data_IF_865018757346
#
_entry.id   IF_865018757346
#
_cell.length_a   1.000
_cell.length_b   1.000
_cell.length_c   1.000
_cell.angle_alpha   90.00
_cell.angle_beta   90.00
_cell.angle_gamma   90.00
#
_symmetry.space_group_name_H-M   'P 1'
#
loop_
_entity.id
_entity.type
_entity.pdbx_description
1 polymer ?
#
# COMPACT_ATOMS: atom_id res chain seq x y z
N UNK A 1 24.85 10.48 -29.64
CA UNK A 1 24.82 9.06 -29.73
C UNK A 1 23.73 8.38 -28.79
N UNK A 2 23.32 7.70 -28.18
CA UNK A 2 22.88 7.11 -26.99
C UNK A 2 23.01 5.87 -27.37
N UNK A 3 24.41 5.31 -25.93
CA UNK A 3 24.88 4.41 -25.62
C UNK A 3 24.23 3.04 -25.31
N UNK A 4 24.45 2.10 -26.56
CA UNK A 4 23.40 0.65 -26.21
C UNK A 4 24.19 -0.14 -25.80
N UNK A 5 23.19 -1.22 -25.38
CA UNK A 5 23.60 -2.74 -24.39
C UNK A 5 24.84 -3.36 -25.53
N UNK A 6 24.31 -3.35 -26.71
CA UNK A 6 25.77 -3.35 -28.06
C UNK A 6 26.92 -3.17 -27.66
N UNK A 7 26.94 -1.64 -27.45
CA UNK A 7 28.33 -1.20 -27.47
C UNK A 7 28.90 -1.42 -25.99
N UNK A 8 27.84 -1.81 -24.72
CA UNK A 8 28.67 -2.31 -23.74
C UNK A 8 29.42 -3.57 -24.00
N UNK A 9 28.62 -4.42 -25.00
CA UNK A 9 28.54 -5.76 -24.98
C UNK A 9 29.99 -6.37 -26.10
N UNK A 10 29.95 -5.14 -26.83
CA UNK A 10 31.86 -4.76 -27.48
C UNK A 10 32.62 -4.22 -26.88
N UNK A 11 32.41 -3.46 -26.16
CA UNK A 11 33.56 -2.95 -25.17
C UNK A 11 33.83 -4.17 -24.04
N UNK A 12 32.92 -4.99 -23.65
CA UNK A 12 33.28 -5.62 -22.34
C UNK A 12 34.07 -7.47 -23.57
N UNK A 13 33.96 -7.08 -24.24
CA UNK A 13 34.01 -8.60 -25.11
C UNK A 13 33.17 -9.34 -25.30
N UNK A 14 32.07 -9.91 -24.53
CA UNK A 14 31.11 -10.05 -24.17
C UNK A 14 30.08 -10.28 -25.40
N UNK A 15 29.00 -11.15 -25.22
CA UNK A 15 27.76 -11.38 -26.13
C UNK A 15 26.65 -10.19 -25.31
N UNK A 16 26.05 -9.90 -26.09
CA UNK A 16 24.60 -9.14 -25.63
C UNK A 16 23.86 -9.36 -24.57
N UNK A 17 23.66 -10.81 -25.01
CA UNK A 17 22.93 -11.81 -23.84
C UNK A 17 23.95 -11.81 -22.20
N UNK A 18 25.14 -11.99 -22.02
CA UNK A 18 25.92 -11.52 -21.19
C UNK A 18 25.62 -10.43 -20.56
N UNK A 19 26.01 -9.43 -21.26
CA UNK A 19 25.19 -7.97 -20.43
C UNK A 19 24.36 -8.60 -19.84
N UNK A 20 23.34 -8.53 -20.02
CA UNK A 20 21.56 -9.05 -19.77
C UNK A 20 21.83 -9.50 -18.65
N UNK A 21 22.58 -10.79 -18.86
CA UNK A 21 22.61 -11.67 -17.58
C UNK A 21 23.39 -10.96 -16.08
N UNK A 22 24.29 -9.75 -16.34
CA UNK A 22 24.86 -9.24 -15.35
C UNK A 22 24.46 -8.59 -14.45
N UNK A 23 23.74 -7.35 -15.75
CA UNK A 23 21.97 -6.44 -15.55
C UNK A 23 21.33 -6.96 -14.41
N UNK A 24 21.11 -8.52 -14.57
CA UNK A 24 20.04 -9.23 -13.93
C UNK A 24 20.40 -9.61 -12.77
N UNK A 25 21.86 -9.63 -12.14
CA UNK A 25 22.51 -10.45 -11.23
C UNK A 25 22.34 -12.00 -11.54
N UNK A 26 22.31 -12.88 -12.83
CA UNK A 26 22.56 -13.49 -13.01
C UNK A 26 23.99 -14.50 -12.19
N UNK A 27 23.63 -15.23 -11.13
CA UNK A 27 24.92 -16.19 -10.22
C UNK A 27 25.68 -16.90 -11.16
N UNK A 28 25.30 -16.87 -12.25
CA UNK A 28 26.21 -18.15 -13.38
C UNK A 28 26.92 -17.84 -14.21
N UNK A 29 27.10 -15.56 -13.87
CA UNK A 29 28.65 -14.99 -14.46
C UNK A 29 29.23 -14.98 -13.87
N UNK A 30 30.42 -15.30 -13.99
CA UNK A 30 31.65 -15.38 -13.49
C UNK A 30 31.89 -13.93 -12.98
N UNK A 31 32.65 -14.02 -11.55
CA UNK A 31 32.93 -12.34 -11.01
C UNK A 31 34.17 -11.57 -12.26
N UNK A 32 34.99 -12.11 -12.82
CA UNK A 32 35.34 -11.35 -13.81
C UNK A 32 35.35 -10.97 -14.61
N UNK A 33 34.13 -11.77 -14.96
CA UNK A 33 32.91 -11.34 -15.94
C UNK A 33 32.20 -10.33 -15.96
N UNK A 34 31.30 -10.56 -15.05
CA UNK A 34 31.11 -9.23 -14.41
C UNK A 34 31.17 -7.84 -14.46
N UNK A 35 32.77 -7.87 -13.48
CA UNK A 35 33.49 -6.76 -13.50
C UNK A 35 34.02 -6.05 -15.10
N UNK A 36 34.30 -6.98 -15.92
CA UNK A 36 34.38 -6.41 -17.21
C UNK A 36 33.17 -5.75 -17.63
N UNK A 37 32.15 -6.25 -17.70
CA UNK A 37 30.83 -5.55 -17.74
C UNK A 37 30.10 -4.36 -17.09
N UNK A 38 30.54 -4.16 -15.61
CA UNK A 38 30.61 -2.95 -14.96
C UNK A 38 31.33 -2.11 -15.27
N UNK A 39 32.53 -2.33 -15.74
CA UNK A 39 33.80 -1.68 -15.76
C UNK A 39 33.10 -0.96 -17.61
N UNK A 40 32.68 -1.36 -18.52
CA UNK A 40 32.69 -1.10 -19.36
C UNK A 40 31.19 -0.52 -19.36
N UNK A 41 29.94 -0.40 -18.45
CA UNK A 41 28.99 0.36 -18.32
C UNK A 41 29.11 1.70 -18.12
N UNK A 42 30.24 1.65 -16.90
CA UNK A 42 30.33 3.02 -16.19
C UNK A 42 31.63 3.85 -17.35
N UNK A 43 32.22 3.45 -18.33
CA UNK A 43 33.04 3.81 -18.90
C UNK A 43 31.92 4.06 -20.32
N UNK A 44 31.34 3.77 -20.79
CA UNK A 44 30.56 4.33 -21.85
C UNK A 44 29.09 5.58 -21.32
N UNK A 45 29.03 5.13 -19.98
CA UNK A 45 28.18 5.89 -19.37
C UNK A 45 26.58 5.35 -19.78
N UNK A 46 26.97 4.29 -19.76
CA UNK A 46 25.64 3.37 -20.28
C UNK A 46 24.18 3.08 -19.05
N UNK A 47 23.15 4.24 -19.88
CA UNK A 47 22.29 3.34 -18.56
C UNK A 47 21.11 2.69 -19.03
N UNK A 48 21.18 1.28 -18.48
CA UNK A 48 19.73 0.59 -18.97
C UNK A 48 18.54 0.79 -19.26
N UNK A 49 18.43 1.05 -20.66
CA UNK A 49 16.82 1.24 -20.93
C UNK A 49 15.45 0.29 -20.35
N UNK A 50 14.80 1.00 -19.19
CA UNK A 50 13.91 -0.17 -18.79
C UNK A 50 12.63 -0.17 -19.95
N UNK A 51 12.57 0.99 -20.80
CA UNK A 51 11.45 0.09 -21.94
C UNK A 51 12.13 -0.77 -23.11
N UNK A 52 13.48 -0.90 -23.20
CA UNK A 52 13.94 -1.99 -23.51
C UNK A 52 14.38 -3.15 -23.23
N UNK A 53 14.20 -3.21 -21.88
CA UNK A 53 14.24 -4.46 -20.83
C UNK A 53 12.41 -4.85 -20.71
N UNK A 54 11.43 -4.07 -20.79
CA UNK A 54 10.07 -4.56 -21.01
C UNK A 54 10.00 -4.98 -22.25
N UNK A 55 10.45 -5.12 -23.45
CA UNK A 55 10.20 -5.44 -24.38
C UNK A 55 10.57 -6.92 -24.71
N UNK A 56 11.73 -6.77 -24.14
CA UNK A 56 12.42 -8.67 -24.18
C UNK A 56 11.70 -9.79 -22.70
N UNK A 57 11.26 -8.92 -21.54
CA UNK A 57 10.74 -9.76 -20.83
C UNK A 57 9.39 -9.36 -20.21
N UNK A 58 8.54 -9.81 -21.22
CA UNK A 58 6.82 -9.16 -21.28
C UNK A 58 6.58 -8.51 -19.91
N UNK A 59 7.47 -8.49 -19.62
CA UNK A 59 7.31 -7.38 -17.36
C UNK A 59 8.36 -6.01 -17.92
N UNK A 60 6.62 -4.75 -17.30
CA UNK A 60 7.43 -3.21 -16.56
C UNK A 60 8.21 -3.63 -15.66
N UNK A 61 8.29 -4.19 -14.95
CA UNK A 61 8.43 -4.22 -13.26
C UNK A 61 7.81 -2.73 -12.27
N UNK A 62 6.68 -2.79 -13.09
CA UNK A 62 5.97 -1.43 -12.39
C UNK A 62 4.83 -2.26 -11.95
N UNK A 63 3.76 -1.76 -11.09
CA UNK A 63 3.05 -1.56 -10.53
C UNK A 63 2.09 -0.47 -10.35
N UNK A 64 0.83 -0.02 -10.75
CA UNK A 64 0.01 1.05 -10.15
C UNK A 64 -0.54 0.74 -9.29
N UNK A 65 -0.59 1.98 -8.51
CA UNK A 65 -1.17 2.11 -6.57
C UNK A 65 -2.04 3.34 -6.56
N UNK A 66 -3.12 2.51 -6.33
CA UNK A 66 -4.35 3.65 -6.36
C UNK A 66 -4.85 3.65 -4.69
N UNK A 67 -4.79 5.61 -4.30
CA UNK A 67 -5.07 6.37 -3.37
C UNK A 67 -6.18 6.78 -3.87
N UNK A 68 -7.73 7.03 -2.53
CA UNK A 68 -8.65 7.75 -2.94
C UNK A 68 -8.05 9.47 -2.72
N UNK A 69 -7.03 9.53 -1.45
CA UNK A 69 -6.25 10.84 -0.86
C UNK A 69 -4.95 10.43 -0.35
N UNK A 70 -4.20 11.17 -0.98
CA UNK A 70 -2.27 11.29 -0.35
C UNK A 70 -2.10 11.40 0.95
N UNK A 71 -3.22 13.35 0.88
CA UNK A 71 -2.79 13.53 2.09
C UNK A 71 -3.35 13.35 3.31
N UNK A 72 -3.85 11.90 2.94
CA UNK A 72 -4.00 11.07 4.66
C UNK A 72 -3.22 10.76 5.31
N UNK A 73 -3.11 11.16 7.03
CA UNK A 73 -1.84 10.75 7.48
C UNK A 73 -1.91 9.35 7.49
N UNK A 74 -2.59 8.14 7.39
CA UNK A 74 -1.94 7.04 6.79
C UNK A 74 -1.42 6.72 5.76
N UNK A 75 -1.76 7.66 4.94
CA UNK A 75 -1.05 7.15 3.40
C UNK A 75 0.37 7.24 2.88
N UNK A 76 1.39 7.94 3.71
CA UNK A 76 2.83 8.17 4.06
C UNK A 76 3.24 6.51 4.57
N UNK A 77 2.37 6.29 5.84
CA UNK A 77 3.10 4.78 6.07
C UNK A 77 2.73 3.80 5.23
N UNK A 78 1.45 3.77 4.99
CA UNK A 78 1.43 2.66 3.62
C UNK A 78 1.98 2.89 2.58
N UNK A 79 2.22 3.89 1.70
CA UNK A 79 3.10 4.02 0.50
C UNK A 79 4.73 3.60 1.24
N UNK A 80 5.09 3.66 2.42
CA UNK A 80 6.67 3.43 3.06
C UNK A 80 6.27 1.92 3.49
N UNK A 81 5.17 1.18 3.30
CA UNK A 81 4.52 -0.48 3.72
C UNK A 81 5.34 -1.29 1.94
N UNK A 82 4.88 -0.60 1.29
CA UNK A 82 4.51 -0.87 0.03
C UNK A 82 6.14 -0.62 -0.95
N UNK A 83 6.64 0.44 -0.74
CA UNK A 83 8.28 0.66 -1.01
C UNK A 83 9.50 -0.22 -0.57
N UNK A 84 9.14 -0.32 0.68
CA UNK A 84 10.08 -1.52 1.54
C UNK A 84 9.69 -2.91 0.62
N UNK A 85 9.16 -3.11 0.09
CA UNK A 85 8.96 -4.71 -0.75
C UNK A 85 9.15 -4.42 -1.73
N UNK A 86 9.08 -4.16 -2.62
CA UNK A 86 8.64 -3.53 -4.27
C UNK A 86 9.72 -3.17 -4.45
N UNK A 87 10.84 -1.81 -4.04
CA UNK A 87 12.21 -1.58 -4.16
C UNK A 87 12.74 -2.66 -3.71
N UNK A 88 12.41 -3.52 -3.24
CA UNK A 88 13.30 -4.92 -3.17
C UNK A 88 13.45 -5.95 -3.67
N UNK A 89 12.84 -5.74 -4.76
CA UNK A 89 12.54 -6.70 -5.88
C UNK A 89 12.54 -6.57 -7.02
N UNK A 90 12.66 -4.58 -7.05
CA UNK A 90 13.11 -3.91 -8.33
C UNK A 90 11.67 -3.45 -9.31
N UNK A 91 10.60 -3.26 -8.58
CA UNK A 91 9.26 -2.77 -9.25
C UNK A 91 9.53 -1.49 -8.44
N UNK A 92 8.87 -0.99 -9.59
CA UNK A 92 8.75 0.81 -9.89
C UNK A 92 7.14 1.13 -9.21
N UNK A 93 7.21 1.83 -8.18
CA UNK A 93 5.05 2.46 -8.55
C UNK A 93 5.08 3.39 -8.98
N UNK A 94 3.34 3.72 -9.48
CA UNK A 94 2.94 4.31 -10.20
C UNK A 94 1.82 4.79 -9.34
N UNK A 95 2.30 6.20 -8.82
CA UNK A 95 0.59 6.86 -7.98
C UNK A 95 -0.17 7.36 -8.36
N UNK A 96 -1.48 6.91 -8.51
CA UNK A 96 -2.59 7.67 -9.06
C UNK A 96 -3.17 8.30 -7.20
N UNK A 97 -3.93 9.22 -6.83
CA UNK A 97 -4.70 9.79 -6.48
C UNK A 97 -5.73 10.17 -7.21
N UNK A 98 -6.85 9.67 -6.75
CA UNK A 98 -8.31 9.28 -7.52
C UNK A 98 -9.29 10.63 -6.86
N UNK A 99 -9.63 10.82 -5.82
CA UNK A 99 -10.38 11.58 -5.21
C UNK A 99 -11.66 11.49 -5.12
N UNK A 100 -11.84 10.11 -4.95
CA UNK A 100 -12.55 9.51 -5.12
C UNK A 100 -13.67 9.37 -6.31
N UNK A 101 -13.26 10.50 -7.49
CA UNK A 101 -13.93 10.29 -8.63
C UNK A 101 -13.75 9.26 -9.55
N UNK A 102 -15.18 8.23 -9.82
CA UNK A 102 -15.04 7.57 -10.70
C UNK A 102 -14.21 7.70 -12.28
N UNK A 103 -14.56 9.21 -12.74
CA UNK A 103 -14.05 9.55 -13.80
C UNK A 103 -12.80 9.45 -14.12
N UNK A 104 -11.80 10.02 -12.85
CA UNK A 104 -10.36 10.13 -12.66
C UNK A 104 -9.91 8.69 -12.69
N UNK A 105 -10.77 7.88 -12.04
CA UNK A 105 -10.38 6.81 -11.53
C UNK A 105 -10.48 5.90 -12.68
N UNK A 106 -11.06 5.35 -13.45
CA UNK A 106 -11.18 5.18 -14.61
C UNK A 106 -10.38 5.55 -15.84
N UNK A 107 -9.82 7.12 -16.03
CA UNK A 107 -8.62 7.51 -16.84
C UNK A 107 -7.17 6.98 -16.21
N UNK A 108 -7.38 6.55 -15.10
CA UNK A 108 -5.87 6.67 -14.01
C UNK A 108 -5.73 4.90 -14.48
N UNK A 109 -6.63 4.57 -14.53
CA UNK A 109 -6.86 2.91 -14.69
C UNK A 109 -6.35 2.31 -16.42
N UNK A 110 -6.68 3.06 -17.37
CA UNK A 110 -6.38 3.43 -18.42
C UNK A 110 -5.18 3.70 -19.19
N UNK A 111 -4.42 4.56 -18.43
CA UNK A 111 -3.42 5.47 -18.74
C UNK A 111 -2.62 4.28 -18.43
N UNK A 112 -2.86 3.23 -17.55
CA UNK A 112 -2.24 2.16 -16.57
C UNK A 112 -1.95 0.97 -17.69
N UNK A 113 -2.89 0.70 -17.63
CA UNK A 113 -3.05 -0.50 -18.61
C UNK A 113 -2.29 0.06 -20.02
N UNK A 114 -2.45 1.17 -20.38
CA UNK A 114 -1.38 1.32 -21.64
C UNK A 114 -0.15 1.59 -21.54
N UNK A 115 0.51 1.82 -20.41
CA UNK A 115 1.78 2.16 -19.76
C UNK A 115 2.27 0.06 -19.58
N UNK A 116 0.94 -0.88 -19.41
CA UNK A 116 1.73 -2.22 -19.40
C UNK A 116 1.97 -2.36 -17.71
N UNK A 117 1.24 -2.01 -16.94
CA UNK A 117 1.81 -1.93 -15.63
C UNK A 117 1.70 -3.35 -15.15
N UNK A 118 2.36 -4.70 -14.37
CA UNK A 118 2.34 -5.61 -14.03
C UNK A 118 1.30 -6.06 -13.01
N UNK A 119 0.48 -5.12 -12.52
CA UNK A 119 -0.21 -5.13 -11.67
C UNK A 119 -0.77 -3.85 -11.23
N UNK A 120 -1.77 -3.70 -10.02
CA UNK A 120 -2.35 -3.05 -9.06
C UNK A 120 -3.14 -3.14 -8.20
N UNK A 121 -2.22 -2.45 -6.93
CA UNK A 121 -2.82 -2.41 -5.52
C UNK A 121 -4.04 -0.90 -5.34
N UNK A 122 -5.18 -1.46 -5.02
CA UNK A 122 -6.28 -0.59 -5.06
C UNK A 122 -6.59 -0.32 -3.58
N UNK A 123 -6.38 0.56 -3.37
CA UNK A 123 -6.98 1.02 -1.96
C UNK A 123 -7.90 2.39 -2.58
N UNK A 124 -8.76 2.06 -2.91
CA UNK A 124 -10.04 2.78 -3.05
C UNK A 124 -11.70 2.03 -3.11
N UNK A 125 -12.80 2.95 -2.64
CA UNK A 125 -13.56 2.23 -2.60
C UNK A 125 -14.23 2.06 -4.01
N UNK A 126 -13.65 1.95 -4.66
CA UNK A 126 -14.10 1.90 -6.38
C UNK A 126 -13.72 0.15 -6.76
N UNK A 127 -14.53 -0.34 -8.29
CA UNK A 127 -14.83 -1.99 -8.25
C UNK A 127 -13.07 -1.93 -8.29
N UNK A 128 -13.07 -3.57 -8.36
CA UNK A 128 -12.46 -4.24 -9.07
C UNK A 128 -12.25 -3.92 -10.40
N UNK A 129 -10.70 -3.79 -11.34
CA UNK A 129 -10.91 -3.56 -12.57
C UNK A 129 -11.36 -4.89 -13.35
N UNK A 130 -12.07 -4.06 -14.69
CA UNK A 130 -12.50 -5.66 -15.49
C UNK A 130 -11.17 -6.08 -16.59
N UNK A 131 -10.12 -5.74 -16.26
CA UNK A 131 -9.18 -6.15 -16.93
C UNK A 131 -8.50 -7.66 -16.07
N UNK A 132 -7.58 -8.70 -17.32
CA UNK A 132 -7.62 -9.88 -16.36
C UNK A 132 -5.81 -9.17 -16.48
N UNK A 133 -5.32 -8.46 -14.91
CA UNK A 133 -4.21 -8.23 -15.04
C UNK A 133 -4.35 -8.23 -12.92
N UNK A 134 -3.08 -8.89 -12.35
CA UNK A 134 -2.89 -9.10 -10.81
C UNK A 134 -3.50 -8.04 -10.68
N UNK A 135 -4.19 -8.18 -9.48
CA UNK A 135 -4.71 -6.78 -8.78
C UNK A 135 -4.98 -7.47 -7.16
N UNK A 136 -4.72 -6.70 -6.24
CA UNK A 136 -4.90 -6.49 -5.15
C UNK A 136 -5.17 -5.34 -4.48
N UNK A 137 -7.28 -5.82 -4.21
CA UNK A 137 -8.01 -4.59 -3.37
C UNK A 137 -7.52 -4.37 -1.66
N UNK A 138 -7.55 -3.31 -0.97
CA UNK A 138 -7.30 -2.68 0.08
C UNK A 138 -8.39 -2.20 0.46
N UNK A 139 -9.42 -2.72 1.52
CA UNK A 139 -10.11 -2.54 2.04
C UNK A 139 -11.50 -3.48 2.76
N UNK A 140 -12.59 -3.13 3.08
CA UNK A 140 -13.19 -4.36 3.06
C UNK A 140 -13.20 -5.17 2.59
N UNK A 141 -13.66 -6.76 3.31
CA UNK A 141 -13.47 -7.86 3.23
C UNK A 141 -14.50 -8.07 1.65
N UNK A 142 -14.29 -8.74 0.62
CA UNK A 142 -15.02 -8.80 -0.63
C UNK A 142 -14.86 -10.54 -0.77
N UNK A 143 -15.81 -11.32 -1.47
CA UNK A 143 -16.72 -12.36 -1.61
C UNK A 143 -15.05 -13.00 -2.95
N UNK A 144 -15.18 -12.34 -3.80
CA UNK A 144 -13.84 -13.03 -4.46
C UNK A 144 -12.38 -12.10 -4.51
N UNK A 145 -11.67 -12.33 -5.32
CA UNK A 145 -10.30 -11.60 -5.64
C UNK A 145 -9.32 -11.83 -4.39
N UNK A 146 -8.53 -11.08 -4.73
CA UNK A 146 -7.61 -10.95 -3.17
C UNK A 146 -7.70 -9.69 -2.71
N UNK A 147 -7.83 -9.95 -1.48
CA UNK A 147 -8.54 -8.59 -0.28
C UNK A 147 -7.09 -8.38 0.83
N UNK A 148 -6.58 -7.21 0.85
CA UNK A 148 -5.89 -6.99 2.08
C UNK A 148 -6.39 -5.98 3.13
N UNK A 149 -7.14 -6.47 4.13
CA UNK A 149 -7.74 -5.99 4.96
C UNK A 149 -7.57 -5.49 6.66
N UNK A 150 -8.57 -4.93 7.62
CA UNK A 150 -7.85 -4.97 9.11
C UNK A 150 -9.17 -5.84 9.30
N UNK A 151 -9.05 -6.35 10.16
CA UNK A 151 -9.85 -6.82 11.31
C UNK A 151 -10.90 -5.52 12.05
N UNK A 152 -11.70 -5.36 11.13
CA UNK A 152 -13.18 -4.23 12.02
C UNK A 152 -13.67 -5.00 13.28
N UNK A 153 -13.98 -6.47 12.99
CA UNK A 153 -14.36 -6.55 14.54
C UNK A 153 -13.71 -6.96 15.53
N UNK A 154 -12.68 -6.75 15.34
CA UNK A 154 -11.44 -6.92 16.77
C UNK A 154 -11.29 -5.12 17.14
N UNK A 155 -11.47 -4.14 16.22
CA UNK A 155 -11.21 -2.75 16.47
C UNK A 155 -12.87 -2.74 16.99
N UNK A 156 -13.92 -2.82 16.82
CA UNK A 156 -14.90 -2.74 17.23
C UNK A 156 -15.42 -3.53 18.51
N UNK A 157 -14.94 -4.10 18.88
CA UNK A 157 -14.61 -5.06 20.17
C UNK A 157 -13.77 -4.58 20.73
N UNK A 158 -12.95 -4.17 20.53
CA UNK A 158 -12.04 -3.24 21.17
C UNK A 158 -12.24 -1.87 22.03
N UNK A 159 -13.07 -0.68 20.98
CA UNK A 159 -14.08 0.20 21.39
C UNK A 159 -15.23 -0.15 22.17
N UNK A 160 -15.94 -1.01 21.88
CA UNK A 160 -16.85 -1.55 22.71
C UNK A 160 -16.81 -1.86 24.40
N UNK A 161 -15.38 -2.38 24.49
CA UNK A 161 -15.32 -2.29 25.64
C UNK A 161 -14.66 -1.52 26.17
N UNK A 162 -14.14 -0.57 25.54
CA UNK A 162 -13.72 0.67 26.42
C UNK A 162 -14.56 1.92 26.59
N UNK A 163 -15.68 1.71 25.44
CA UNK A 163 -17.27 2.27 25.81
C UNK A 163 -17.67 2.12 27.63
N UNK A 164 -17.45 0.71 27.64
CA UNK A 164 -18.38 -0.43 28.92
C UNK A 164 -19.31 0.13 29.20
N UNK A 165 -20.39 0.52 28.32
CA UNK A 165 -21.71 1.08 27.82
C UNK A 165 -22.28 2.63 27.69
N UNK A 166 -21.27 3.86 27.51
CA UNK A 166 -21.29 4.83 27.17
C UNK A 166 -21.65 4.73 25.41
N UNK A 167 -21.95 5.87 25.06
CA UNK A 167 -22.19 6.33 23.91
C UNK A 167 -21.04 6.07 22.89
N UNK A 168 -20.80 5.70 21.69
CA UNK A 168 -19.78 5.99 21.04
C UNK A 168 -20.12 6.84 19.56
N UNK A 169 -19.42 7.96 19.49
CA UNK A 169 -19.34 9.05 18.63
C UNK A 169 -17.97 8.58 17.62
N UNK A 170 -18.06 8.73 16.13
CA UNK A 170 -17.26 8.47 15.33
C UNK A 170 -17.14 9.57 14.00
N UNK A 171 -16.18 10.30 13.90
CA UNK A 171 -15.80 11.28 13.35
C UNK A 171 -14.64 10.97 12.46
N UNK A 172 -15.51 10.86 11.33
CA UNK A 172 -15.00 10.35 9.71
C UNK A 172 -14.31 11.29 9.38
N UNK A 173 -12.59 10.92 8.45
CA UNK A 173 -11.58 11.75 8.17
C UNK A 173 -11.13 11.21 6.79
N UNK A 174 -12.08 10.02 5.99
CA UNK A 174 -11.31 9.69 4.80
C UNK A 174 -10.79 8.25 4.71
N UNK A 175 -10.41 7.47 6.01
CA UNK A 175 -10.57 6.44 6.26
C UNK A 175 -11.19 5.43 5.97
N UNK A 176 -11.22 4.38 4.54
CA UNK A 176 -11.82 3.70 3.80
C UNK A 176 -13.03 2.55 4.99
N UNK A 177 -11.93 2.35 6.07
CA UNK A 177 -12.54 1.00 6.76
C UNK A 177 -13.35 1.67 8.08
N UNK A 178 -13.41 3.21 8.48
CA UNK A 178 -14.31 3.67 9.30
C UNK A 178 -15.26 3.60 9.64
N UNK A 179 -16.55 3.62 8.37
CA UNK A 179 -18.05 3.23 8.39
C UNK A 179 -18.04 1.69 8.46
N UNK A 180 -17.11 0.87 8.45
CA UNK A 180 -17.53 -0.61 9.17
C UNK A 180 -17.32 -0.85 10.19
N UNK A 181 -16.68 0.06 10.81
CA UNK A 181 -16.46 -0.10 12.31
C UNK A 181 -17.82 0.51 13.29
N UNK A 182 -18.15 1.55 12.66
CA UNK A 182 -19.72 1.75 13.16
C UNK A 182 -20.99 1.03 12.96
N UNK A 183 -20.86 0.10 11.50
CA UNK A 183 -22.10 -0.52 11.51
C UNK A 183 -21.78 -2.53 12.63
N UNK A 184 -20.43 -2.08 12.99
CA UNK A 184 -20.22 -3.39 14.22
C UNK A 184 -20.24 -2.89 15.57
N UNK A 185 -20.63 -1.78 15.61
CA UNK A 185 -20.76 -1.68 17.36
C UNK A 185 -22.11 -1.89 17.57
N UNK A 186 -22.19 -2.11 18.99
CA UNK A 186 -23.57 -2.30 19.56
C UNK A 186 -24.65 -1.15 19.15
N UNK A 187 -25.68 -1.70 19.28
CA UNK A 187 -26.56 -0.56 18.64
C UNK A 187 -27.43 -0.49 19.97
N UNK A 188 -28.18 0.42 20.28
CA UNK A 188 -29.24 0.88 21.92
C UNK A 188 -28.32 1.86 22.58
N UNK A 189 -29.53 2.55 23.27
CA UNK A 189 -29.48 3.45 24.43
C UNK A 189 -28.46 2.86 25.28
N UNK A 190 -27.14 4.49 25.61
CA UNK A 190 -26.52 4.57 26.27
C UNK A 190 -26.95 4.08 27.89
N UNK A 191 -25.90 3.29 28.36
CA UNK A 191 -26.23 2.63 29.79
C UNK A 191 -25.45 3.58 30.73
N UNK A 192 -24.19 4.64 31.03
CA UNK A 192 -23.86 5.20 31.55
C UNK A 192 -23.93 6.67 30.52
N UNK A 193 -23.02 7.53 31.49
CA UNK A 193 -22.53 8.71 31.25
C UNK A 193 -21.47 9.33 30.50
N UNK A 194 -21.51 10.06 29.80
CA UNK A 194 -20.19 10.00 28.92
C UNK A 194 -20.22 10.00 27.57
N UNK A 195 -19.33 10.04 26.64
CA UNK A 195 -19.06 9.66 25.08
C UNK A 195 -17.54 8.92 25.23
N UNK A 196 -17.55 8.16 24.14
CA UNK A 196 -16.51 7.54 23.38
C UNK A 196 -16.29 8.06 22.21
N UNK A 197 -15.26 9.28 21.55
CA UNK A 197 -15.21 9.81 20.63
C UNK A 197 -14.30 9.49 19.88
N UNK A 198 -14.72 9.11 18.81
CA UNK A 198 -13.30 8.59 17.90
C UNK A 198 -12.89 9.35 16.98
N UNK A 199 -11.94 9.74 16.73
CA UNK A 199 -11.51 10.57 15.55
C UNK A 199 -10.62 9.93 14.35
N UNK A 200 -10.67 9.98 13.43
CA UNK A 200 -9.58 9.78 12.03
C UNK A 200 -8.86 10.34 12.24
N UNK A 201 -7.64 10.34 12.47
CA UNK A 201 -6.19 11.25 12.19
C UNK A 201 -6.08 11.88 12.67
N UNK A 202 -6.99 13.71 12.81
CA UNK A 202 -6.65 14.66 13.57
C UNK A 202 -7.67 15.03 14.46
N UNK A 203 -7.80 15.70 15.22
CA UNK A 203 -8.44 16.32 16.06
C UNK A 203 -9.21 17.42 15.38
N UNK A 204 -10.60 18.14 15.47
CA UNK A 204 -10.82 19.47 14.87
C UNK A 204 -10.35 20.29 15.61
N UNK A 205 -9.63 21.46 15.20
CA UNK A 205 -9.35 22.77 15.83
C UNK A 205 -10.47 23.52 16.75
N UNK A 206 -11.03 22.86 18.06
CA UNK A 206 -11.81 23.85 18.51
C UNK A 206 -12.98 22.70 19.52
N UNK A 207 -13.01 21.94 19.30
CA UNK A 207 -13.42 20.67 19.88
C UNK A 207 -13.04 20.87 21.40
N UNK A 208 -13.97 21.02 22.67
CA UNK A 208 -13.38 20.75 24.05
C UNK A 208 -14.09 19.38 24.18
N UNK A 209 -13.78 18.47 24.75
CA UNK A 209 -14.16 17.25 25.56
C UNK A 209 -15.04 17.70 26.65
N UNK A 210 -16.16 17.25 26.93
CA UNK A 210 -17.13 17.19 28.16
C UNK A 210 -16.52 16.53 29.38
N UNK A 211 -16.27 16.75 30.34
CA UNK A 211 -16.11 15.86 31.37
C UNK A 211 -16.74 14.49 31.36
N UNK A 212 -16.06 13.56 31.57
CA UNK A 212 -16.35 12.20 31.61
C UNK A 212 -16.24 11.59 30.04
N UNK A 213 -16.57 12.22 29.16
CA UNK A 213 -15.95 11.88 27.34
C UNK A 213 -14.35 11.14 27.44
N UNK A 214 -13.92 10.09 26.33
CA UNK A 214 -13.00 9.73 26.64
C UNK A 214 -12.50 9.78 24.97
N UNK A 215 -11.09 10.60 24.47
CA UNK A 215 -10.99 10.90 23.23
C UNK A 215 -10.63 9.47 22.89
N UNK A 216 -10.69 9.22 21.58
CA UNK A 216 -9.47 7.82 20.78
C UNK A 216 -9.62 8.17 20.14
N UNK A 217 -8.04 8.61 19.42
CA UNK A 217 -7.64 9.29 17.87
C UNK A 217 -7.10 7.63 17.21
N UNK A 218 -7.54 7.30 16.22
CA UNK A 218 -7.04 6.40 15.05
C UNK A 218 -5.56 7.09 14.45
N UNK A 219 -4.78 6.12 14.54
CA UNK A 219 -3.35 6.97 14.58
C UNK A 219 -2.44 5.72 13.74
N UNK A 220 -1.36 5.96 13.23
CA UNK A 220 -0.37 5.17 12.46
C UNK A 220 1.29 5.28 13.80
N UNK A 221 1.74 4.52 13.04
CA UNK A 221 2.62 4.64 14.20
C UNK A 221 3.75 6.05 14.36
N UNK A 222 3.76 7.28 12.88
CA UNK A 222 4.09 8.37 12.72
C UNK A 222 3.06 9.55 13.35
N UNK A 223 2.14 9.34 13.87
CA UNK A 223 1.06 9.92 13.44
C UNK A 223 1.66 11.21 15.04
N UNK A 224 2.24 12.33 15.02
CA UNK A 224 2.65 13.26 15.72
C UNK A 224 2.05 13.62 16.91
N UNK A 225 0.99 13.68 17.57
CA UNK A 225 -0.06 14.41 18.31
C UNK A 225 -0.87 13.39 18.44
N UNK A 226 -0.89 12.48 19.51
CA UNK A 226 -1.97 12.26 20.12
C UNK A 226 -2.07 13.12 21.70
N UNK A 227 -3.38 13.72 21.73
CA UNK A 227 -3.27 14.54 23.17
C UNK A 227 -3.13 13.77 24.10
N UNK A 228 -2.35 14.75 25.25
CA UNK A 228 -2.70 14.35 26.77
C UNK A 228 -3.72 13.32 27.42
N UNK A 229 -3.59 11.77 28.12
CA UNK A 229 -4.93 11.63 27.94
C UNK A 229 -6.00 10.99 27.24
N UNK A 230 -5.61 11.20 25.80
CA UNK A 230 -6.32 10.34 24.64
C UNK A 230 -5.88 8.96 24.39
N UNK A 231 -6.63 7.68 24.36
CA UNK A 231 -6.59 7.18 23.96
C UNK A 231 -6.40 6.67 22.32
N UNK A 232 -4.94 5.73 21.92
CA UNK A 232 -4.53 5.46 20.72
C UNK A 232 -5.67 4.38 20.06
N UNK A 233 -6.15 4.31 18.93
CA UNK A 233 -6.54 3.28 18.05
C UNK A 233 -5.32 2.68 17.24
N UNK A 234 -4.47 2.10 17.28
CA UNK A 234 -3.39 1.65 15.83
C UNK A 234 -4.00 1.11 15.43
N UNK A 235 -3.98 2.23 13.56
CA UNK A 235 -4.17 1.40 12.34
C UNK A 235 -2.84 0.72 11.71
N UNK A 236 -2.57 0.10 11.35
CA UNK A 236 -1.73 -0.93 10.93
C UNK A 236 -1.11 -0.38 9.06
N UNK A 237 -1.07 0.66 8.83
CA UNK A 237 -1.03 0.93 8.22
C UNK A 237 0.61 0.98 6.89
N UNK A 238 1.56 0.56 7.48
CA UNK A 238 2.51 0.17 7.11
C UNK A 238 2.28 -1.31 7.00
N UNK A 239 2.06 -2.30 7.71
CA UNK A 239 1.84 -3.51 7.86
C UNK A 239 0.66 -4.04 6.18
N UNK A 240 -0.21 -3.12 6.42
CA UNK A 240 -1.10 -3.36 4.91
C UNK A 240 -0.65 -2.85 4.14
N UNK A 241 0.41 -2.04 3.70
CA UNK A 241 0.97 -1.66 2.51
C UNK A 241 2.39 -2.78 2.22
N UNK A 242 3.10 -3.29 3.45
CA UNK A 242 3.70 -4.71 3.32
C UNK A 242 3.41 -6.32 2.77
N UNK A 243 2.08 -6.07 3.40
CA UNK A 243 1.37 -7.21 2.65
C UNK A 243 0.66 -7.02 1.34
N UNK A 244 -0.37 -6.03 0.94
CA UNK A 244 -0.44 -5.79 0.02
C UNK A 244 0.93 -5.83 -1.42
N UNK A 245 2.05 -5.53 -1.17
CA UNK A 245 2.82 -5.79 -1.69
C UNK A 245 3.25 -7.07 -1.82
N UNK A 246 3.71 -7.82 -1.20
CA UNK A 246 4.17 -9.30 -1.27
C UNK A 246 3.05 -10.03 -1.46
N UNK A 247 1.53 -9.92 -1.69
CA UNK A 247 -0.16 -10.71 -2.40
C UNK A 247 0.66 -10.51 -3.53
N UNK A 248 0.57 -9.19 -3.81
CA UNK A 248 0.51 -8.95 -5.69
C UNK A 248 1.94 -9.47 -6.20
N UNK A 249 2.76 -9.53 -5.78
CA UNK A 249 4.42 -9.91 -6.19
C UNK A 249 3.95 -11.48 -6.45
N UNK A 250 3.62 -12.07 -5.09
CA UNK A 250 3.29 -13.55 -5.40
C UNK A 250 2.38 -14.21 -6.63
N UNK A 251 1.12 -13.08 -6.79
CA UNK A 251 0.30 -13.57 -7.94
C UNK A 251 1.05 -13.40 -9.50
N UNK A 252 1.76 -12.31 -9.48
CA UNK A 252 2.86 -11.69 -10.76
C UNK A 252 3.86 -12.88 -10.87
N UNK A 253 4.05 -13.63 -10.30
CA UNK A 253 5.03 -14.28 -10.11
C UNK A 253 4.33 -15.67 -10.01
N UNK A 254 3.22 -15.72 -10.48
CA UNK A 254 2.66 -16.98 -10.94
C UNK A 254 2.73 -18.36 -9.83
N UNK A 255 2.78 -18.21 -8.02
CA UNK A 255 3.16 -18.74 -7.04
C UNK A 255 1.86 -19.66 -6.66
N UNK A 256 0.73 -19.79 -7.42
CA UNK A 256 -0.53 -20.31 -7.27
C UNK A 256 -1.36 -20.06 -5.96
N UNK A 257 -0.81 -19.00 -5.50
CA UNK A 257 -1.88 -18.29 -4.56
C UNK A 257 -3.23 -18.04 -5.31
N UNK A 258 -4.20 -18.99 -3.92
CA UNK A 258 -5.34 -18.69 -3.87
C UNK A 258 -5.83 -16.87 -3.57
N UNK A 259 -7.58 -16.92 -4.73
CA UNK A 259 -7.95 -15.40 -3.87
C UNK A 259 -8.48 -16.10 -2.48
N UNK A 260 -7.92 -14.91 -1.75
CA UNK A 260 -7.59 -15.16 0.09
C UNK A 260 -8.08 -13.56 0.45
N UNK A 261 -8.49 -13.81 1.73
CA UNK A 261 -8.49 -12.25 2.27
C UNK A 261 -7.41 -12.74 3.25
N UNK A 262 -6.90 -11.30 3.50
CA UNK A 262 -5.48 -11.55 4.65
C UNK A 262 -6.23 -9.90 5.37
N UNK A 263 -6.19 -10.18 6.79
CA UNK A 263 -6.52 -9.22 7.91
C UNK A 263 -5.33 -8.84 9.11
N UNK A 264 -5.41 -7.82 8.90
CA UNK A 264 -4.20 -7.06 10.43
C UNK A 264 -4.78 -6.40 11.39
N UNK A 265 -4.47 -7.22 12.10
CA UNK A 265 -5.23 -6.65 13.51
C UNK A 265 -4.87 -4.98 13.94
N UNK A 266 -6.03 -4.32 14.62
CA UNK A 266 -5.99 -2.82 15.06
C UNK A 266 -5.40 -3.19 16.41
N UNK A 267 -4.65 -2.09 17.12
CA UNK A 267 -4.35 -2.10 18.51
C UNK A 267 -5.06 -1.15 19.40
N UNK A 268 -5.69 -1.47 20.16
CA UNK A 268 -6.02 0.39 21.13
C UNK A 268 -4.82 0.10 22.29
N UNK A 269 -4.16 0.99 22.59
CA UNK A 269 -3.56 1.66 23.54
C UNK A 269 -4.00 2.67 24.44
N UNK A 270 -3.89 2.49 25.54
CA UNK A 270 -4.39 3.45 27.20
C UNK A 270 -4.00 4.99 26.69
N UNK A 271 -3.92 5.58 27.16
CA UNK A 271 -3.80 7.07 27.26
C UNK A 271 -2.10 7.47 28.13
N UNK A 272 -1.18 7.31 27.09
CA UNK A 272 0.20 8.16 27.41
C UNK A 272 0.77 8.72 28.60
#
# INVERSE_FOLDING_TARGET
MRVTMSDVARAAQVNKATVSRVLRGDARISPGTAEKVWAAIKELGYRPDAIARGLSSSRSDTVGVFLEDISLPWAAEYLAGLERVLSRHGVDIILRATGGDPQQRYNALSGLLSRRVDGFILFDNGPAPEADIPSVIVGPKRESGYTVSVDLGSAASQLARLADGRAVELFQGGNPFFPGIGALLPGGAPKKEGTVRLYDGLLPTGEGTSPGDTLVISATRRCPAVPPGAWKLYWPAFELGTLSARLLLNIIQGKGVRPQVVSVLPALSGPL
#
